data_IF_022102635034
#
_entry.id   IF_022102635034
#
_cell.length_a   1.000
_cell.length_b   1.000
_cell.length_c   1.000
_cell.angle_alpha   90.00
_cell.angle_beta   90.00
_cell.angle_gamma   90.00
#
_symmetry.space_group_name_H-M   'P 1'
#
loop_
_entity.id
_entity.type
_entity.pdbx_description
1 polymer ?
#
# COMPACT_ATOMS: atom_id res chain seq x y z
N UNK A 1 -10.06 -2.08 8.45
CA UNK A 1 -9.63 -3.31 8.27
C UNK A 1 -8.12 -3.19 9.96
N UNK A 2 -7.82 -3.92 10.53
CA UNK A 2 -6.23 -3.57 11.52
C UNK A 2 -5.38 -3.18 10.41
N UNK A 3 -4.91 -2.72 10.80
CA UNK A 3 -3.36 -2.13 9.92
C UNK A 3 -2.48 -2.99 9.90
N UNK A 4 -2.29 -3.86 10.69
CA UNK A 4 -1.18 -4.90 10.91
C UNK A 4 -1.69 -5.86 10.06
N UNK A 5 -2.72 -5.99 9.39
CA UNK A 5 -3.58 -7.16 8.64
C UNK A 5 -3.62 -6.47 7.33
N UNK A 6 -3.29 -4.80 7.06
CA UNK A 6 -3.41 -4.74 6.07
C UNK A 6 -1.75 -4.60 5.25
N UNK A 7 -0.81 -4.36 6.50
CA UNK A 7 0.70 -4.40 6.17
C UNK A 7 1.13 -5.81 5.48
N UNK A 8 0.34 -7.05 6.31
CA UNK A 8 0.67 -8.36 6.20
C UNK A 8 -0.03 -8.32 4.60
N UNK A 9 -1.18 -7.97 4.37
CA UNK A 9 -1.74 -8.37 3.04
C UNK A 9 -0.55 -7.62 1.90
N UNK A 10 -0.07 -6.87 2.16
CA UNK A 10 0.95 -5.99 0.58
C UNK A 10 2.12 -6.31 0.85
N UNK A 11 2.83 -7.28 2.28
CA UNK A 11 3.60 -7.54 1.96
C UNK A 11 3.71 -8.87 1.30
N UNK A 12 2.49 -9.87 1.22
CA UNK A 12 2.27 -10.96 0.55
C UNK A 12 2.76 -10.78 -0.94
N UNK A 13 1.75 -9.68 -1.51
CA UNK A 13 1.40 -9.07 -2.30
C UNK A 13 2.85 -9.37 -3.26
N UNK A 14 3.83 -7.99 -2.24
CA UNK A 14 5.48 -7.98 -2.73
C UNK A 14 6.33 -9.21 -2.45
N UNK A 15 6.14 -9.99 -1.78
CA UNK A 15 6.73 -11.73 -1.97
C UNK A 15 6.88 -12.22 -3.65
N UNK A 16 5.37 -12.43 -3.82
CA UNK A 16 5.44 -12.58 -5.21
C UNK A 16 5.87 -11.76 -5.73
N UNK A 17 5.94 -10.50 -6.32
CA UNK A 17 6.72 -9.73 -7.19
C UNK A 17 8.15 -9.84 -7.37
N UNK A 18 8.67 -9.81 -6.02
CA UNK A 18 10.20 -10.05 -5.45
C UNK A 18 10.79 -10.78 -6.83
N UNK A 19 10.15 -11.67 -7.13
CA UNK A 19 10.59 -12.96 -8.06
C UNK A 19 10.90 -12.64 -9.33
N UNK A 20 10.15 -11.10 -9.71
CA UNK A 20 10.64 -10.75 -10.92
C UNK A 20 12.09 -10.24 -10.99
N UNK A 21 12.87 -10.63 -12.38
CA UNK A 21 14.60 -9.73 -12.11
C UNK A 21 14.58 -8.27 -12.15
N UNK A 22 13.45 -8.05 -12.78
CA UNK A 22 13.37 -6.30 -13.23
C UNK A 22 12.84 -5.56 -11.67
N UNK A 23 13.37 -4.73 -11.28
CA UNK A 23 12.98 -4.55 -9.77
C UNK A 23 11.93 -3.09 -10.41
N UNK A 24 12.09 -2.48 -11.17
CA UNK A 24 11.23 -1.41 -11.82
C UNK A 24 10.02 -1.83 -12.18
N UNK A 25 10.09 -3.15 -12.64
CA UNK A 25 8.81 -3.98 -13.12
C UNK A 25 8.00 -4.35 -11.72
N UNK A 26 8.42 -4.87 -10.69
CA UNK A 26 7.85 -5.50 -9.50
C UNK A 26 7.33 -4.49 -9.04
N UNK A 27 7.64 -2.81 -8.82
CA UNK A 27 7.38 -2.33 -8.54
C UNK A 27 5.90 -1.72 -9.40
N UNK A 28 6.07 -1.92 -9.98
CA UNK A 28 4.86 -1.36 -11.12
C UNK A 28 3.60 -2.16 -10.92
N UNK A 29 4.21 -3.72 -10.75
CA UNK A 29 3.29 -4.96 -10.36
C UNK A 29 2.12 -4.70 -9.57
N UNK A 30 3.71 -4.63 -8.18
CA UNK A 30 2.88 -4.32 -6.77
C UNK A 30 1.87 -2.67 -6.80
N UNK A 31 2.18 -1.80 -7.30
CA UNK A 31 1.11 -0.26 -7.14
C UNK A 31 0.30 -0.73 -8.17
N UNK A 32 -0.01 -1.32 -9.24
CA UNK A 32 -1.02 -2.04 -10.34
C UNK A 32 -1.90 -3.01 -9.55
N UNK A 33 -1.27 -3.63 -8.65
CA UNK A 33 -2.51 -5.15 -8.56
C UNK A 33 -2.93 -4.54 -6.85
N UNK A 34 -2.54 -3.32 -6.14
CA UNK A 34 -3.23 -2.71 -4.99
C UNK A 34 -4.28 -1.75 -5.52
N UNK A 35 -3.96 -1.22 -6.88
CA UNK A 35 -5.00 -0.10 -7.60
C UNK A 35 -5.96 -1.28 -7.74
N UNK A 36 -5.65 -2.21 -8.50
CA UNK A 36 -7.00 -3.17 -9.28
C UNK A 36 -7.90 -3.61 -7.97
N UNK A 37 -6.87 -4.33 -7.39
CA UNK A 37 -8.00 -5.08 -6.19
C UNK A 37 -8.15 -5.56 -5.29
N UNK A 38 -7.46 -3.56 -4.83
CA UNK A 38 -8.24 -3.15 -3.39
C UNK A 38 -9.28 -2.15 -3.77
N UNK A 39 -9.79 -2.20 -2.21
CA UNK A 39 -11.17 -1.05 -2.33
C UNK A 39 -10.43 0.53 -1.67
N UNK A 40 -11.00 1.61 -2.28
CA UNK A 40 -10.51 2.47 -2.48
C UNK A 40 -10.23 2.88 -1.22
N UNK A 41 -10.26 2.87 0.10
CA UNK A 41 -10.26 2.77 1.73
C UNK A 41 -9.02 2.18 1.96
N UNK A 42 -8.80 0.94 1.33
CA UNK A 42 -7.69 0.02 1.52
C UNK A 42 -6.67 0.81 1.12
N UNK A 43 -6.64 1.78 0.21
CA UNK A 43 -5.65 2.12 -0.47
C UNK A 43 -5.42 3.62 0.13
N UNK A 44 -6.33 4.14 0.67
CA UNK A 44 -5.94 5.39 1.49
C UNK A 44 -5.43 4.86 2.55
N UNK A 45 -5.97 3.90 3.35
CA UNK A 45 -5.43 3.20 4.90
C UNK A 45 -3.72 2.90 4.38
N UNK A 46 -3.42 1.81 3.29
CA UNK A 46 -1.97 1.68 3.66
C UNK A 46 -0.88 2.84 3.29
N UNK A 47 -1.40 4.01 2.84
CA UNK A 47 -0.66 4.99 2.50
C UNK A 47 -0.65 5.94 3.62
N UNK A 48 -1.94 5.95 4.44
CA UNK A 48 -1.19 6.85 5.81
C UNK A 48 -0.42 5.63 6.63
N UNK A 49 -0.57 4.97 6.74
CA UNK A 49 0.09 3.52 7.52
C UNK A 49 1.83 3.78 6.87
N UNK A 50 2.34 3.91 5.90
CA UNK A 50 3.02 4.51 5.01
C UNK A 50 3.80 5.55 5.70
N UNK A 51 3.27 6.60 6.39
CA UNK A 51 3.51 7.59 6.77
C UNK A 51 4.02 7.60 8.40
N UNK A 52 3.64 6.74 8.97
CA UNK A 52 3.73 6.08 10.28
C UNK A 52 5.25 4.97 10.64
N UNK A 53 5.00 4.99 11.89
CA UNK A 53 6.59 3.79 12.46
C UNK A 53 5.34 2.44 11.98
N UNK A 54 4.69 2.37 11.22
CA UNK A 54 4.36 1.08 11.04
C UNK A 54 5.02 0.52 9.89
N UNK A 55 5.48 1.84 8.49
CA UNK A 55 5.96 1.17 7.77
C UNK A 55 7.34 0.44 7.81
N UNK A 56 7.94 0.30 9.09
CA UNK A 56 9.33 -0.14 9.35
C UNK A 56 8.71 -1.94 9.19
N UNK A 57 7.68 -2.22 9.16
CA UNK A 57 7.10 -3.29 8.83
C UNK A 57 6.64 -4.11 7.60
N UNK A 58 6.94 -2.59 6.71
CA UNK A 58 6.36 -3.12 5.03
C UNK A 58 7.57 -3.51 4.73
N UNK A 59 7.60 -4.78 3.48
CA UNK A 59 8.63 -5.00 2.79
C UNK A 59 9.04 -3.74 2.09
N UNK A 60 10.12 -3.82 1.33
CA UNK A 60 10.86 -2.85 0.84
C UNK A 60 10.32 -2.43 -0.62
N UNK A 61 9.92 -3.56 -1.13
CA UNK A 61 8.87 -3.18 -2.16
C UNK A 61 7.78 -2.48 -2.17
N UNK A 62 6.85 -2.82 -1.07
CA UNK A 62 5.56 -2.34 -0.48
C UNK A 62 5.97 -0.79 -0.71
N UNK A 63 6.92 -0.12 0.37
CA UNK A 63 7.19 0.79 0.14
C UNK A 63 7.49 1.66 -0.46
N UNK A 64 8.53 1.50 -1.22
CA UNK A 64 8.70 1.79 -2.36
C UNK A 64 7.50 2.13 -3.77
N UNK A 65 6.93 1.01 -3.81
CA UNK A 65 5.77 0.71 -4.72
C UNK A 65 4.63 2.13 -4.03
N UNK A 66 4.20 2.36 -2.76
CA UNK A 66 3.39 3.31 -2.04
C UNK A 66 4.21 4.73 -2.15
N UNK A 67 5.62 5.04 -2.28
CA UNK A 67 6.00 6.34 -2.54
C UNK A 67 5.73 6.82 -4.01
N UNK A 68 6.66 5.86 -4.93
CA UNK A 68 6.43 6.13 -6.23
C UNK A 68 5.53 6.04 -7.10
N UNK A 69 4.35 5.46 -6.39
CA UNK A 69 3.32 5.23 -7.39
C UNK A 69 2.04 5.72 -6.15
N UNK A 70 1.89 7.18 -5.84
CA UNK A 70 0.81 8.05 -4.51
C UNK A 70 0.02 8.24 -5.21
N UNK A 71 0.42 8.53 -6.69
CA UNK A 71 -0.77 9.47 -7.19
C UNK A 71 -2.05 8.84 -7.82
N UNK A 72 -1.64 7.82 -8.37
CA UNK A 72 -2.35 6.18 -8.95
C UNK A 72 -3.33 6.07 -7.73
N UNK A 73 -2.11 5.58 -6.53
CA UNK A 73 -2.75 4.64 -5.45
C UNK A 73 -3.93 5.50 -4.76
N UNK A 74 -3.75 6.73 -4.74
CA UNK A 74 -4.83 7.54 -4.05
C UNK A 74 -6.10 8.05 -4.75
N UNK A 75 -6.92 7.13 -3.85
CA UNK A 75 -8.70 7.08 -4.25
C UNK A 75 -9.24 8.69 -4.62
N UNK A 76 -9.98 8.72 -5.53
CA UNK A 76 -10.38 10.31 -5.96
C UNK A 76 -11.16 10.38 -4.73
N UNK A 77 -11.56 11.64 -4.54
CA UNK A 77 -11.50 11.91 -2.74
C UNK A 77 -13.37 12.20 -2.56
N UNK A 78 -13.49 11.36 -1.21
CA UNK A 78 -13.74 11.59 -0.38
C UNK A 78 -13.26 11.01 1.13
N UNK A 79 -13.06 12.06 2.10
CA UNK A 79 -12.26 11.87 3.29
C UNK A 79 -13.45 10.93 3.78
N UNK A 80 -12.56 9.35 4.47
CA UNK A 80 -13.36 8.52 5.17
C UNK A 80 -13.54 9.63 6.24
N UNK A 81 -14.57 9.46 7.20
CA UNK A 81 -14.97 9.79 8.48
C UNK A 81 -13.74 9.19 9.78
N UNK A 82 -12.18 9.43 10.07
CA UNK A 82 -11.55 9.13 10.48
C UNK A 82 -12.44 10.30 12.29
N UNK A 83 -13.50 9.12 12.35
CA UNK A 83 -13.80 9.64 13.62
C UNK A 83 -12.97 10.15 14.90
N UNK A 84 -12.93 11.35 15.17
CA UNK A 84 -12.10 11.89 16.78
C UNK A 84 -12.25 11.16 17.80
N UNK A 85 -11.69 10.08 18.62
CA UNK A 85 -11.66 9.60 19.67
C UNK A 85 -11.69 10.84 21.08
N UNK A 86 -12.24 11.00 21.12
CA UNK A 86 -12.60 11.57 22.65
C UNK A 86 -11.97 10.40 23.64
#
# INVERSE_FOLDING_TARGET
MDGNNLVRMANRIADFFESLPDREEALDEVASHLHKFWDPRMRAEILALADTPASAEMHLLVREALVRHREQLMPPGKPGHLGAAT
#
